data_IF_620440899825
#
_entry.id   IF_620440899825
#
_cell.length_a   1.000
_cell.length_b   1.000
_cell.length_c   1.000
_cell.angle_alpha   90.00
_cell.angle_beta   90.00
_cell.angle_gamma   90.00
#
_symmetry.space_group_name_H-M   'P 1'
#
loop_
_entity.id
_entity.type
_entity.pdbx_description
1 polymer ?
#
# COMPACT_ATOMS: atom_id res chain seq x y z
N UNK A 1 -10.60 63.28 8.58
CA UNK A 1 -10.76 61.76 9.03
C UNK A 1 -11.61 61.27 8.26
N UNK A 2 -10.41 60.61 7.72
CA UNK A 2 -10.07 59.44 6.55
C UNK A 2 -10.53 57.95 7.47
N UNK A 3 -11.57 57.66 7.09
CA UNK A 3 -12.30 56.44 7.60
C UNK A 3 -12.02 55.30 6.62
N UNK A 4 -10.43 54.51 7.08
CA UNK A 4 -10.11 53.68 6.66
C UNK A 4 -11.16 52.36 5.76
N UNK A 5 -11.32 52.55 4.58
CA UNK A 5 -12.50 51.05 4.38
C UNK A 5 -11.42 50.29 4.45
N UNK A 6 -12.26 49.36 5.60
CA UNK A 6 -11.03 48.30 5.63
C UNK A 6 -11.55 47.17 4.70
N UNK A 7 -10.77 46.28 3.39
CA UNK A 7 -11.25 45.75 2.95
C UNK A 7 -11.22 44.08 2.91
N UNK A 8 -12.91 43.70 3.32
CA UNK A 8 -12.90 42.19 3.70
C UNK A 8 -12.34 41.81 2.58
N UNK A 9 -11.17 41.07 2.43
CA UNK A 9 -10.72 40.28 0.96
C UNK A 9 -11.95 39.06 1.06
N UNK A 10 -12.29 39.21 0.26
CA UNK A 10 -13.53 38.04 -0.24
C UNK A 10 -12.76 36.88 -0.18
N UNK A 11 -12.85 36.25 0.83
CA UNK A 11 -12.66 34.64 0.84
C UNK A 11 -13.14 33.40 0.09
N UNK A 12 -11.64 33.17 -0.71
CA UNK A 12 -12.23 31.95 -1.70
C UNK A 12 -12.59 30.81 -1.29
N UNK A 13 -13.49 30.38 -1.29
CA UNK A 13 -14.49 29.38 -1.07
C UNK A 13 -14.10 28.16 -2.57
N UNK A 14 -13.42 27.12 -1.74
CA UNK A 14 -13.14 26.30 -2.14
C UNK A 14 -14.08 25.11 -2.66
N UNK A 15 -14.89 24.54 -3.65
CA UNK A 15 -15.56 23.64 -4.11
C UNK A 15 -15.36 22.38 -3.45
N UNK A 16 -16.15 21.09 -3.58
CA UNK A 16 -16.31 19.85 -2.87
C UNK A 16 -15.24 19.52 -3.91
N UNK A 17 -15.41 19.54 -5.57
CA UNK A 17 -14.92 18.81 -6.45
C UNK A 17 -13.58 19.45 -6.77
N UNK A 18 -12.77 20.98 -6.43
CA UNK A 18 -12.41 21.46 -6.49
C UNK A 18 -11.17 20.30 -5.35
N UNK A 19 -11.66 20.69 -3.95
CA UNK A 19 -10.65 19.43 -2.67
C UNK A 19 -10.32 18.25 -3.38
N UNK A 20 -11.15 17.56 -3.77
CA UNK A 20 -11.68 16.25 -4.66
C UNK A 20 -10.66 15.86 -5.15
N UNK A 21 -10.16 16.71 -6.54
CA UNK A 21 -9.18 16.67 -7.28
C UNK A 21 -7.95 17.13 -7.70
N UNK A 22 -7.48 17.77 -6.14
CA UNK A 22 -6.37 18.28 -5.59
C UNK A 22 -5.21 16.91 -5.44
N UNK A 23 -3.86 17.11 -5.58
CA UNK A 23 -2.90 15.96 -5.79
C UNK A 23 -2.26 16.29 -4.54
N UNK A 24 -2.15 15.31 -3.88
CA UNK A 24 -2.16 15.14 -2.63
C UNK A 24 -1.18 13.67 -2.76
N UNK A 25 -0.89 12.98 -3.44
CA UNK A 25 0.12 11.84 -3.69
C UNK A 25 0.99 11.44 -2.61
N UNK A 26 1.94 13.22 -2.84
CA UNK A 26 3.21 12.64 -1.77
C UNK A 26 2.83 12.86 -0.34
N UNK A 27 1.97 13.00 -0.26
CA UNK A 27 1.03 13.38 1.16
C UNK A 27 0.78 11.90 2.32
N UNK A 28 0.13 11.06 0.78
CA UNK A 28 -0.08 9.84 1.50
C UNK A 28 0.90 8.72 2.53
N UNK A 29 0.25 8.50 3.52
CA UNK A 29 0.80 7.70 4.14
C UNK A 29 0.51 5.89 3.64
N UNK A 30 1.19 5.33 3.77
CA UNK A 30 0.76 3.63 3.25
C UNK A 30 0.95 2.89 4.64
N UNK A 31 0.22 2.38 5.06
CA UNK A 31 -0.18 1.26 6.06
C UNK A 31 -0.38 0.09 5.57
N UNK A 32 1.14 -0.71 5.02
CA UNK A 32 0.82 -2.25 4.71
C UNK A 32 1.00 -3.03 5.62
N UNK A 33 -0.15 -4.25 5.67
CA UNK A 33 0.24 -5.64 6.36
C UNK A 33 0.33 -6.56 5.81
N UNK A 34 0.81 -7.53 6.46
CA UNK A 34 1.12 -9.13 5.98
C UNK A 34 0.79 -10.03 6.71
N UNK A 35 -0.26 -10.62 6.78
CA UNK A 35 -0.22 -11.92 7.10
C UNK A 35 -0.86 -13.48 6.34
N UNK A 36 -0.20 -14.55 6.67
CA UNK A 36 -0.17 -15.96 5.86
C UNK A 36 -1.66 -16.22 7.02
N UNK A 37 -2.67 -15.99 5.56
CA UNK A 37 -4.05 -17.60 5.84
C UNK A 37 -4.10 -18.78 6.29
N UNK A 38 -4.25 -19.01 7.66
CA UNK A 38 -4.05 -20.06 7.98
C UNK A 38 -4.98 -21.38 7.78
N UNK A 39 -5.91 -20.98 6.63
CA UNK A 39 -6.50 -22.62 6.15
C UNK A 39 -5.80 -22.71 4.55
N UNK A 40 -5.14 -21.65 3.76
CA UNK A 40 -5.25 -21.47 2.14
C UNK A 40 -3.41 -21.81 2.55
N UNK A 41 -2.92 -20.84 3.26
CA UNK A 41 -1.31 -21.51 3.75
C UNK A 41 -0.80 -19.98 2.76
N UNK A 42 -1.62 -19.32 2.28
CA UNK A 42 -1.09 -18.12 1.41
C UNK A 42 -0.83 -16.54 2.26
N UNK A 43 0.20 -16.03 2.14
CA UNK A 43 0.47 -14.43 2.07
C UNK A 43 -0.58 -13.52 1.37
N UNK A 44 -1.15 -12.64 2.54
CA UNK A 44 -2.40 -11.75 1.75
C UNK A 44 -1.77 -10.67 2.64
N UNK A 45 -1.65 -9.53 1.90
CA UNK A 45 -1.78 -8.45 2.51
C UNK A 45 -2.89 -7.30 2.18
N UNK A 46 -2.58 -6.30 2.84
CA UNK A 46 -3.95 -5.24 2.85
C UNK A 46 -2.95 -3.81 2.74
N UNK A 47 -3.42 -2.54 2.22
CA UNK A 47 -2.56 -1.40 2.12
C UNK A 47 -3.41 -0.62 2.42
N UNK A 48 -3.71 0.18 3.61
CA UNK A 48 -4.61 1.10 4.07
C UNK A 48 -3.57 2.91 3.10
N UNK A 49 -4.32 3.51 2.65
CA UNK A 49 -4.11 4.83 2.43
C UNK A 49 -4.21 5.69 3.31
N UNK A 50 -3.48 6.80 3.95
CA UNK A 50 -4.04 7.34 5.01
C UNK A 50 -3.77 9.00 3.95
N UNK A 51 -4.12 10.28 4.29
CA UNK A 51 -3.73 11.30 4.04
C UNK A 51 -2.89 11.65 5.12
N UNK A 52 -1.31 12.09 5.75
CA UNK A 52 -0.74 12.76 6.70
C UNK A 52 -1.55 13.93 7.27
N UNK A 53 -1.79 13.38 8.74
CA UNK A 53 -2.62 14.27 9.08
C UNK A 53 -1.99 15.86 9.78
N UNK A 54 -1.01 15.78 9.79
CA UNK A 54 0.03 17.21 9.55
C UNK A 54 -0.24 17.96 8.35
N UNK A 55 -0.30 17.32 7.47
CA UNK A 55 -0.46 17.69 5.70
C UNK A 55 -2.11 18.08 5.88
N UNK A 56 -2.90 17.24 6.27
CA UNK A 56 -4.76 17.93 6.22
C UNK A 56 -4.58 18.35 6.91
N UNK A 57 -3.83 18.75 7.73
CA UNK A 57 -3.90 20.21 9.04
C UNK A 57 -3.66 20.95 8.32
N UNK A 58 -2.28 21.39 7.58
CA UNK A 58 -1.66 22.50 6.81
C UNK A 58 -2.36 23.00 5.73
N UNK A 59 -3.09 22.13 4.96
CA UNK A 59 -4.14 22.62 3.82
C UNK A 59 -5.39 22.90 4.09
N UNK A 60 -6.09 22.15 5.34
CA UNK A 60 -7.29 22.79 5.79
C UNK A 60 -7.25 24.53 6.52
N UNK A 61 -6.24 24.78 6.80
CA UNK A 61 -5.74 25.77 7.01
C UNK A 61 -5.64 26.90 5.88
N UNK A 62 -4.58 26.35 5.18
CA UNK A 62 -3.92 26.72 3.76
C UNK A 62 -5.45 27.20 2.98
N UNK A 63 -6.75 26.37 2.69
CA UNK A 63 -7.87 26.38 2.00
C UNK A 63 -8.71 27.42 3.06
N UNK A 64 -8.68 27.29 4.31
CA UNK A 64 -9.26 28.09 5.13
C UNK A 64 -8.81 28.21 6.26
N UNK A 65 -7.89 29.87 6.61
CA UNK A 65 -7.39 30.38 7.35
C UNK A 65 -8.37 30.16 9.05
N UNK A 66 -9.77 29.89 8.39
CA UNK A 66 -10.73 30.36 9.88
C UNK A 66 -11.20 28.79 10.38
N UNK A 67 -10.91 27.80 9.56
CA UNK A 67 -11.28 26.46 9.79
C UNK A 67 -10.71 25.44 11.01
N UNK A 68 -11.69 24.79 11.67
CA UNK A 68 -11.33 24.32 12.91
C UNK A 68 -11.69 22.97 12.83
N UNK A 69 -11.06 22.36 14.04
CA UNK A 69 -11.18 21.01 14.37
C UNK A 69 -11.97 20.98 15.86
N UNK A 70 -12.70 19.92 16.39
CA UNK A 70 -13.64 19.72 17.42
C UNK A 70 -13.39 17.90 17.67
N UNK A 71 -12.61 17.49 18.44
CA UNK A 71 -12.34 16.49 19.07
C UNK A 71 -13.62 16.67 19.94
N UNK A 72 -14.74 15.21 20.01
CA UNK A 72 -15.45 15.43 21.43
C UNK A 72 -15.22 14.53 22.53
N UNK A 73 -15.99 15.40 23.47
CA UNK A 73 -14.93 14.65 24.90
C UNK A 73 -16.62 14.25 25.01
N UNK A 74 -16.50 13.05 25.79
CA UNK A 74 -17.69 12.21 26.47
C UNK A 74 -17.37 12.52 28.07
N UNK A 75 -18.01 11.80 28.72
CA UNK A 75 -18.27 11.52 30.53
C UNK A 75 -17.45 10.55 30.35
N UNK A 76 -16.46 10.45 31.52
CA UNK A 76 -16.01 9.43 31.95
C UNK A 76 -16.88 8.15 32.62
N UNK A 77 -16.53 7.19 32.43
CA UNK A 77 -17.61 6.07 33.02
C UNK A 77 -16.41 4.96 33.95
N UNK A 78 -16.36 5.26 35.09
CA UNK A 78 -16.13 4.24 35.88
C UNK A 78 -16.70 2.76 36.89
N UNK A 79 -16.46 1.60 36.99
CA UNK A 79 -17.59 1.16 37.65
C UNK A 79 -18.78 1.07 37.46
N UNK A 80 -19.47 1.18 35.94
CA UNK A 80 -20.65 1.65 35.70
C UNK A 80 -21.38 2.85 36.14
N UNK A 81 -20.08 3.84 36.62
CA UNK A 81 -20.95 5.25 37.27
C UNK A 81 -19.95 5.97 36.33
N UNK A 82 -20.96 7.27 35.77
CA UNK A 82 -20.38 8.81 35.32
C UNK A 82 -19.99 8.82 36.23
N UNK A 83 -18.14 9.69 36.08
CA UNK A 83 -17.57 10.74 37.28
C UNK A 83 -17.87 12.18 36.66
N UNK A 84 -18.76 12.55 37.16
CA UNK A 84 -18.99 14.11 37.44
C UNK A 84 -18.11 15.26 36.80
N UNK A 85 -18.11 15.79 36.21
CA UNK A 85 -16.99 16.83 35.72
C UNK A 85 -15.60 16.37 34.64
N UNK A 86 -15.65 15.27 34.52
CA UNK A 86 -14.54 14.08 34.11
C UNK A 86 -15.09 14.23 32.34
N UNK A 87 -13.96 14.11 31.54
CA UNK A 87 -14.50 14.23 29.84
C UNK A 87 -13.16 13.78 29.52
N UNK A 88 -13.44 12.42 28.51
CA UNK A 88 -12.43 11.77 28.13
C UNK A 88 -12.86 11.79 26.38
N UNK A 89 -11.58 11.95 25.72
CA UNK A 89 -11.75 12.44 24.18
C UNK A 89 -12.21 10.78 23.40
N UNK A 90 -13.09 10.10 23.98
CA UNK A 90 -13.51 8.53 23.28
C UNK A 90 -14.56 8.44 24.61
N UNK A 91 -15.69 7.65 23.40
CA UNK A 91 -16.91 7.13 24.12
C UNK A 91 -16.75 5.77 24.00
N UNK A 92 -17.13 5.33 25.14
CA UNK A 92 -16.81 4.06 25.70
C UNK A 92 -18.11 3.25 25.55
N UNK A 93 -18.36 1.90 24.90
CA UNK A 93 -19.59 1.08 24.69
C UNK A 93 -19.21 -0.09 24.87
N UNK A 94 -20.41 -0.98 25.29
CA UNK A 94 -20.10 -2.30 25.31
C UNK A 94 -19.52 -3.01 23.89
N UNK A 95 -19.41 -2.71 23.19
CA UNK A 95 -18.77 -2.89 21.82
C UNK A 95 -17.21 -2.79 21.48
N UNK A 96 -16.64 -1.64 22.72
CA UNK A 96 -15.33 -0.80 22.23
C UNK A 96 -15.56 0.41 23.04
N UNK A 97 -14.62 1.14 22.05
CA UNK A 97 -13.62 2.49 22.43
C UNK A 97 -14.24 3.22 20.90
N UNK A 98 -14.63 4.44 20.95
CA UNK A 98 -15.04 5.19 19.40
C UNK A 98 -14.60 6.59 19.72
N UNK A 99 -14.27 7.79 18.96
CA UNK A 99 -13.58 8.15 19.07
C UNK A 99 -14.49 9.18 17.85
N UNK A 100 -14.96 10.29 17.87
CA UNK A 100 -15.31 11.58 17.01
C UNK A 100 -15.21 12.89 17.10
N UNK A 101 -15.05 13.29 15.78
CA UNK A 101 -13.98 13.99 15.10
C UNK A 101 -15.15 15.62 14.25
N UNK A 102 -15.03 16.65 14.34
CA UNK A 102 -16.01 17.10 13.64
C UNK A 102 -14.63 18.27 12.55
N UNK A 103 -14.82 18.47 11.82
CA UNK A 103 -14.14 19.24 10.70
C UNK A 103 -14.59 20.70 10.41
N UNK A 104 -14.75 21.81 10.65
CA UNK A 104 -15.17 22.96 9.75
C UNK A 104 -14.28 23.54 8.83
N UNK A 105 -15.42 23.95 7.62
CA UNK A 105 -14.61 24.85 6.41
C UNK A 105 -15.50 25.69 5.99
N UNK A 106 -15.11 26.76 5.69
CA UNK A 106 -15.82 27.48 5.17
C UNK A 106 -17.80 27.99 5.40
N UNK A 107 -17.15 27.33 6.76
CA UNK A 107 -18.80 27.49 7.91
C UNK A 107 -19.28 26.44 7.68
N UNK A 108 -18.93 25.20 6.87
CA UNK A 108 -19.79 24.05 6.71
C UNK A 108 -19.03 23.18 7.57
N UNK A 109 -19.78 22.59 8.34
CA UNK A 109 -19.10 21.34 9.45
C UNK A 109 -19.56 19.95 8.68
N UNK A 110 -18.25 18.92 8.76
CA UNK A 110 -18.57 17.55 8.65
C UNK A 110 -18.20 16.55 9.92
N UNK A 111 -18.31 15.78 10.32
CA UNK A 111 -18.62 15.17 11.49
C UNK A 111 -18.18 13.18 11.15
N UNK A 112 -17.34 12.73 11.84
CA UNK A 112 -16.95 11.52 11.77
C UNK A 112 -16.75 10.58 13.19
N UNK A 113 -17.09 9.70 12.86
CA UNK A 113 -16.72 8.27 14.09
C UNK A 113 -16.23 7.04 13.48
N UNK A 114 -14.78 7.23 14.42
CA UNK A 114 -14.15 5.62 14.22
C UNK A 114 -13.97 4.95 15.55
N UNK A 115 -14.01 3.77 15.32
CA UNK A 115 -13.47 2.57 16.33
C UNK A 115 -12.05 2.95 16.68
N UNK A 116 -11.62 2.32 17.72
CA UNK A 116 -10.52 2.45 18.38
C UNK A 116 -10.07 1.01 18.33
N UNK A 117 -8.97 0.90 17.10
CA UNK A 117 -8.76 -0.40 16.96
C UNK A 117 -7.10 -0.78 16.89
N UNK A 118 -6.73 -1.57 17.21
CA UNK A 118 -5.80 -2.65 16.72
C UNK A 118 -4.21 -2.34 15.94
N UNK A 119 -3.43 -2.66 15.87
CA UNK A 119 -2.32 -2.75 14.87
C UNK A 119 -2.81 -3.96 13.48
N UNK A 120 -3.74 -4.60 13.75
CA UNK A 120 -4.73 -5.57 13.32
C UNK A 120 -6.22 -5.34 13.01
N UNK A 121 -6.37 -4.14 13.35
CA UNK A 121 -8.05 -3.84 12.70
C UNK A 121 -8.82 -4.05 13.44
N UNK A 122 -8.96 -4.47 14.94
CA UNK A 122 -9.69 -4.92 16.01
C UNK A 122 -9.77 -4.06 16.91
N UNK A 123 -11.42 -4.02 17.14
CA UNK A 123 -11.59 -3.58 18.32
C UNK A 123 -10.72 -3.40 20.13
N UNK A 124 -10.58 -2.57 20.36
CA UNK A 124 -9.76 -2.86 21.67
C UNK A 124 -10.97 -2.40 23.04
N UNK A 125 -10.41 -3.79 23.88
CA UNK A 125 -11.06 -3.84 25.20
C UNK A 125 -10.60 -2.58 26.33
N UNK A 126 -9.36 -2.20 25.83
CA UNK A 126 -8.15 -0.64 27.11
C UNK A 126 -7.57 -0.72 25.85
N UNK A 127 -8.11 0.71 25.47
CA UNK A 127 -6.91 1.28 24.89
C UNK A 127 -6.11 2.13 25.76
N UNK A 128 -4.84 2.24 24.53
CA UNK A 128 -3.85 2.66 25.18
C UNK A 128 -4.04 4.56 24.93
N UNK A 129 -3.08 5.65 25.61
CA UNK A 129 -3.61 7.00 25.34
C UNK A 129 -2.82 6.73 23.75
N UNK A 130 -1.74 6.47 23.41
CA UNK A 130 -1.32 6.54 21.96
C UNK A 130 -1.85 5.82 20.81
N UNK A 131 -3.13 5.03 21.06
CA UNK A 131 -4.05 4.91 20.27
C UNK A 131 -5.15 5.04 20.14
N UNK A 132 -5.72 5.89 21.62
CA UNK A 132 -7.04 6.87 21.09
C UNK A 132 -6.61 7.81 20.47
N UNK A 133 -5.22 8.57 20.63
CA UNK A 133 -4.94 9.94 20.05
C UNK A 133 -4.55 9.85 18.50
N UNK A 134 -3.90 8.16 18.35
CA UNK A 134 -3.96 7.52 16.55
C UNK A 134 -5.17 7.77 15.97
N UNK A 135 -6.31 6.97 16.74
CA UNK A 135 -7.38 7.01 16.40
C UNK A 135 -8.46 7.83 16.13
N UNK A 136 -7.75 9.39 17.07
CA UNK A 136 -8.54 10.49 16.60
C UNK A 136 -7.92 11.27 15.58
N UNK A 137 -6.50 11.58 15.53
CA UNK A 137 -6.34 11.89 13.92
C UNK A 137 -6.11 11.06 12.73
N UNK A 138 -6.66 10.06 12.62
CA UNK A 138 -7.11 8.93 11.85
C UNK A 138 -8.82 9.34 11.52
N UNK A 139 -9.32 10.24 12.92
CA UNK A 139 -11.04 10.71 12.79
C UNK A 139 -11.14 11.80 11.77
N UNK A 140 -9.99 12.51 12.59
CA UNK A 140 -9.30 14.13 11.92
C UNK A 140 -9.97 14.20 10.36
N UNK A 141 -8.73 13.46 9.63
CA UNK A 141 -8.59 12.80 8.21
C UNK A 141 -9.74 12.55 7.23
N UNK A 142 -10.30 11.96 8.23
CA UNK A 142 -11.69 11.03 7.66
C UNK A 142 -12.95 12.41 7.41
N UNK A 143 -12.83 13.24 8.51
CA UNK A 143 -13.92 14.23 8.73
C UNK A 143 -13.52 15.28 7.62
N UNK A 144 -12.41 15.83 7.28
CA UNK A 144 -11.50 16.28 6.67
C UNK A 144 -11.94 15.92 4.98
N UNK A 145 -12.02 14.92 4.88
CA UNK A 145 -11.99 14.06 3.53
C UNK A 145 -13.72 14.34 3.03
N UNK A 146 -14.79 13.98 3.77
CA UNK A 146 -16.26 13.96 3.58
C UNK A 146 -16.07 15.96 3.08
N UNK A 147 -15.20 16.78 3.25
CA UNK A 147 -15.10 17.94 2.54
C UNK A 147 -14.71 17.65 1.22
N UNK A 148 -13.73 16.77 0.92
CA UNK A 148 -13.63 16.49 -0.86
C UNK A 148 -12.03 15.84 -0.36
N UNK A 149 -11.52 16.67 0.78
CA UNK A 149 -9.52 16.47 0.43
C UNK A 149 -9.43 14.95 0.95
N UNK A 150 -8.96 14.69 0.08
CA UNK A 150 -8.36 13.43 -0.17
C UNK A 150 -9.09 11.60 0.12
N UNK A 151 -10.48 12.33 -0.18
CA UNK A 151 -11.82 11.25 -0.33
C UNK A 151 -11.52 9.96 -1.04
N UNK A 152 -10.80 10.13 -2.20
CA UNK A 152 -10.21 9.02 -3.02
C UNK A 152 -9.36 7.86 -2.67
N UNK A 153 -9.01 8.63 -1.58
CA UNK A 153 -8.03 7.43 -0.37
C UNK A 153 -8.32 6.70 0.03
N UNK A 154 -10.06 6.38 0.41
CA UNK A 154 -10.97 5.36 0.77
C UNK A 154 -11.96 4.86 -0.06
N UNK A 155 -11.57 5.33 -1.52
CA UNK A 155 -12.02 4.61 -2.82
C UNK A 155 -11.90 3.23 -2.31
N UNK A 156 -12.69 2.06 -2.66
CA UNK A 156 -12.52 0.57 -2.25
C UNK A 156 -12.40 0.17 -0.74
N UNK A 157 -12.10 0.68 0.29
CA UNK A 157 -11.93 -0.02 1.45
C UNK A 157 -13.71 -0.40 2.09
N UNK A 158 -14.36 0.01 0.91
CA UNK A 158 -15.84 -0.67 1.92
C UNK A 158 -16.01 -2.26 0.42
N UNK A 159 -15.47 -2.47 -0.32
CA UNK A 159 -15.49 -3.30 -0.88
C UNK A 159 -14.78 -4.12 -0.36
N UNK A 160 -15.38 -5.26 -0.10
CA UNK A 160 -14.69 -6.62 0.43
C UNK A 160 -13.41 -7.60 -0.38
N UNK A 161 -12.34 -8.02 0.75
CA UNK A 161 -10.75 -8.07 0.07
C UNK A 161 -11.24 -9.08 -1.50
N UNK A 162 -12.21 -9.91 -0.48
CA UNK A 162 -12.64 -11.13 -2.03
C UNK A 162 -12.89 -10.66 -3.31
N UNK A 163 -12.90 -9.45 -3.29
CA UNK A 163 -13.78 -8.74 -4.79
C UNK A 163 -12.63 -7.89 -5.17
N UNK A 164 -11.75 -7.52 -4.72
CA UNK A 164 -10.56 -6.44 -5.70
C UNK A 164 -9.78 -7.14 -6.19
N UNK A 165 -9.70 -7.25 -7.53
CA UNK A 165 -8.67 -8.00 -8.39
C UNK A 165 -7.33 -8.08 -7.75
N UNK A 166 -6.63 -9.28 -8.11
CA UNK A 166 -5.61 -8.78 -7.98
C UNK A 166 -4.30 -7.93 -8.70
N UNK A 167 -3.44 -7.18 -7.83
CA UNK A 167 -2.63 -6.66 -8.39
C UNK A 167 -1.92 -7.28 -9.14
N UNK A 168 -2.03 -5.82 -10.64
CA UNK A 168 -0.77 -6.66 -11.84
C UNK A 168 0.22 -6.49 -11.50
N UNK A 169 1.62 -6.89 -11.78
CA UNK A 169 2.67 -6.63 -11.84
C UNK A 169 2.82 -5.63 -12.73
N UNK A 170 3.83 -4.97 -12.60
CA UNK A 170 4.09 -3.44 -13.25
C UNK A 170 5.21 -3.86 -14.98
N UNK A 171 4.74 -3.09 -16.13
CA UNK A 171 5.70 -2.78 -16.68
C UNK A 171 7.01 -3.76 -17.03
N UNK A 172 7.51 -3.04 -16.02
CA UNK A 172 9.28 -2.92 -15.42
C UNK A 172 9.68 -4.14 -15.04
N UNK A 173 8.45 -4.76 -13.88
CA UNK A 173 8.29 -6.38 -13.43
C UNK A 173 8.59 -7.37 -14.91
N UNK A 174 7.92 -6.88 -15.84
CA UNK A 174 7.39 -8.14 -17.08
C UNK A 174 8.74 -7.87 -17.60
N UNK A 175 8.84 -6.97 -17.92
CA UNK A 175 10.35 -6.87 -18.92
C UNK A 175 11.71 -7.07 -18.19
N UNK A 176 11.31 -7.21 -17.05
CA UNK A 176 13.08 -7.85 -16.29
C UNK A 176 12.86 -9.16 -16.56
N UNK A 177 11.43 -9.90 -16.16
CA UNK A 177 11.35 -11.45 -16.28
C UNK A 177 11.95 -11.93 -17.95
N UNK A 178 11.29 -10.80 -19.00
CA UNK A 178 11.46 -11.38 -20.36
C UNK A 178 12.87 -11.26 -20.58
N UNK A 179 13.35 -10.09 -20.28
CA UNK A 179 15.72 -10.48 -19.81
C UNK A 179 16.24 -11.77 -19.47
N UNK A 180 14.96 -12.05 -18.46
CA UNK A 180 15.94 -13.39 -18.27
C UNK A 180 15.21 -14.38 -18.80
N UNK A 181 14.13 -14.62 -19.23
CA UNK A 181 13.86 -15.53 -20.04
C UNK A 181 14.31 -15.91 -21.40
N UNK A 182 15.00 -14.40 -21.84
CA UNK A 182 15.70 -14.27 -23.32
C UNK A 182 17.21 -14.81 -23.49
N UNK A 183 17.67 -14.88 -21.81
CA UNK A 183 19.25 -14.75 -21.92
C UNK A 183 18.96 -16.39 -21.51
N UNK A 184 18.01 -16.91 -20.77
CA UNK A 184 17.83 -18.76 -20.96
C UNK A 184 17.76 -19.11 -22.12
N UNK A 185 17.24 -18.62 -23.02
CA UNK A 185 17.16 -19.23 -24.14
C UNK A 185 17.71 -19.00 -25.30
N UNK A 186 18.88 -17.79 -25.39
CA UNK A 186 19.87 -17.97 -25.93
C UNK A 186 21.29 -19.08 -25.33
N UNK A 187 21.19 -19.40 -23.84
CA UNK A 187 22.27 -20.33 -23.10
C UNK A 187 21.70 -21.93 -23.41
N UNK A 188 20.29 -22.12 -23.45
CA UNK A 188 19.75 -23.05 -23.46
C UNK A 188 19.58 -23.80 -24.80
N UNK A 189 19.33 -22.93 -25.92
CA UNK A 189 18.85 -22.52 -27.30
C UNK A 189 17.55 -23.06 -27.46
N UNK A 190 16.88 -22.58 -26.88
CA UNK A 190 15.42 -23.18 -26.38
C UNK A 190 14.70 -21.86 -27.02
N UNK A 191 13.37 -21.97 -27.31
CA UNK A 191 12.90 -21.14 -28.14
C UNK A 191 11.95 -20.58 -26.60
N UNK A 192 11.69 -19.01 -27.03
CA UNK A 192 11.18 -18.43 -25.49
C UNK A 192 9.51 -18.63 -25.35
N UNK A 193 8.84 -18.67 -26.07
CA UNK A 193 7.69 -20.02 -26.13
C UNK A 193 7.64 -20.71 -25.49
N UNK A 194 8.57 -21.84 -25.31
CA UNK A 194 8.53 -22.96 -24.65
C UNK A 194 8.57 -22.59 -22.85
N UNK A 195 9.67 -21.61 -22.93
CA UNK A 195 9.81 -21.28 -22.31
C UNK A 195 8.87 -20.62 -21.02
N UNK A 196 7.99 -19.59 -21.94
CA UNK A 196 6.89 -18.72 -21.22
C UNK A 196 5.96 -20.11 -21.03
N UNK A 197 5.67 -21.07 -21.25
CA UNK A 197 4.73 -22.31 -21.54
C UNK A 197 4.74 -22.70 -20.34
N UNK A 198 6.30 -23.10 -20.38
CA UNK A 198 6.64 -23.93 -19.22
C UNK A 198 6.41 -23.20 -17.84
N UNK A 199 6.76 -21.75 -17.76
CA UNK A 199 6.73 -21.34 -16.53
C UNK A 199 5.50 -21.15 -16.52
N UNK A 200 4.44 -20.89 -17.14
CA UNK A 200 2.91 -21.09 -16.81
C UNK A 200 2.54 -22.27 -16.07
N UNK A 201 2.95 -23.58 -17.14
CA UNK A 201 2.33 -24.96 -16.38
C UNK A 201 3.02 -25.28 -15.10
N UNK A 202 4.44 -25.15 -14.60
CA UNK A 202 4.92 -25.41 -13.41
C UNK A 202 5.05 -25.19 -12.49
N UNK A 203 4.31 -22.99 -12.80
CA UNK A 203 4.32 -22.73 -11.17
C UNK A 203 2.44 -22.12 -11.13
N UNK A 204 1.34 -23.13 -11.71
CA UNK A 204 0.10 -23.28 -11.64
C UNK A 204 -0.14 -21.39 -12.06
N UNK A 205 0.03 -20.85 -12.88
CA UNK A 205 -0.48 -19.54 -13.17
C UNK A 205 -1.43 -19.74 -14.30
N UNK A 206 -2.73 -18.70 -13.62
CA UNK A 206 -3.67 -18.54 -14.62
C UNK A 206 -3.75 -17.57 -15.42
N UNK A 207 -2.90 -16.51 -15.07
CA UNK A 207 -2.84 -15.42 -16.54
C UNK A 207 -1.75 -15.26 -17.25
N UNK A 208 -2.56 -14.79 -18.34
CA UNK A 208 -1.10 -14.46 -19.59
C UNK A 208 -0.05 -13.71 -18.91
N UNK A 209 0.86 -14.07 -19.50
CA UNK A 209 2.29 -13.46 -18.81
C UNK A 209 2.06 -11.99 -19.13
N UNK A 210 1.89 -11.29 -19.95
CA UNK A 210 1.66 -9.72 -19.79
C UNK A 210 0.24 -9.13 -18.94
N UNK A 211 -0.39 -10.25 -18.25
CA UNK A 211 -1.45 -10.23 -17.22
C UNK A 211 -0.57 -10.56 -15.99
N UNK A 212 -0.23 -11.30 -15.43
CA UNK A 212 0.25 -11.77 -14.42
C UNK A 212 0.08 -10.56 -13.46
N UNK A 213 -0.58 -11.22 -11.89
CA UNK A 213 -0.93 -10.75 -10.94
C UNK A 213 0.80 -10.21 -10.14
N UNK A 214 1.06 -9.43 -8.90
CA UNK A 214 2.23 -9.72 -8.38
C UNK A 214 2.46 -11.37 -8.11
N UNK A 215 2.23 -11.44 -7.34
CA UNK A 215 2.29 -13.05 -6.59
C UNK A 215 2.84 -13.97 -7.89
N UNK A 216 1.84 -14.20 -8.86
CA UNK A 216 2.48 -14.87 -9.85
C UNK A 216 4.09 -14.28 -10.86
N UNK A 217 3.80 -13.08 -10.67
CA UNK A 217 5.18 -12.53 -11.05
C UNK A 217 6.26 -12.87 -9.92
N UNK A 218 6.12 -13.31 -8.46
CA UNK A 218 6.98 -13.41 -7.63
C UNK A 218 7.35 -15.34 -8.38
N UNK A 219 6.77 -15.80 -8.54
CA UNK A 219 6.86 -17.06 -8.74
C UNK A 219 7.28 -17.35 -10.10
N UNK A 220 7.14 -16.92 -10.40
CA UNK A 220 7.52 -16.40 -12.31
C UNK A 220 9.20 -16.06 -12.10
N UNK A 221 8.95 -15.15 -11.28
CA UNK A 221 11.16 -14.15 -11.18
C UNK A 221 11.71 -15.74 -10.51
N UNK A 222 11.56 -16.33 -9.64
CA UNK A 222 12.41 -17.16 -8.87
C UNK A 222 12.26 -18.64 -9.74
N UNK A 223 11.10 -19.07 -10.94
CA UNK A 223 11.47 -20.39 -11.56
C UNK A 223 12.32 -19.81 -12.75
N UNK A 224 12.28 -18.64 -13.38
CA UNK A 224 12.97 -17.95 -14.48
C UNK A 224 14.74 -17.89 -14.01
N UNK A 225 14.86 -17.24 -12.91
CA UNK A 225 16.09 -17.29 -11.58
C UNK A 225 16.85 -18.99 -11.87
N UNK A 226 16.29 -19.59 -11.53
CA UNK A 226 16.78 -20.92 -11.49
C UNK A 226 16.80 -21.70 -12.84
N UNK A 227 16.15 -21.58 -14.05
CA UNK A 227 16.62 -21.67 -14.93
C UNK A 227 18.07 -21.12 -15.41
N UNK A 228 18.04 -19.82 -15.58
CA UNK A 228 19.28 -19.11 -15.62
C UNK A 228 20.70 -19.61 -14.96
N UNK A 229 20.26 -19.82 -14.00
CA UNK A 229 21.58 -20.58 -13.29
C UNK A 229 21.83 -21.98 -13.70
N UNK A 230 21.21 -22.43 -13.56
CA UNK A 230 21.09 -23.90 -14.10
C UNK A 230 21.96 -23.82 -15.94
N UNK A 231 21.52 -22.59 -16.69
CA UNK A 231 21.93 -22.47 -17.98
C UNK A 231 23.25 -22.19 -17.73
N UNK A 232 23.46 -21.31 -16.81
CA UNK A 232 25.15 -20.55 -16.83
C UNK A 232 26.08 -21.75 -16.27
N UNK A 233 25.37 -22.34 -15.31
CA UNK A 233 26.14 -23.69 -14.70
C UNK A 233 26.93 -24.42 -16.06
N UNK A 234 26.03 -25.01 -17.00
CA UNK A 234 25.66 -26.05 -17.97
C UNK A 234 26.86 -25.55 -19.01
N UNK A 235 26.89 -24.25 -19.09
CA UNK A 235 27.48 -23.44 -20.23
C UNK A 235 28.72 -23.39 -19.80
N UNK A 236 28.98 -23.28 -18.62
CA UNK A 236 30.94 -23.05 -17.88
C UNK A 236 31.58 -24.68 -18.07
N UNK A 237 30.74 -25.60 -17.76
CA UNK A 237 30.63 -26.85 -17.65
C UNK A 237 31.32 -27.37 -19.49
N UNK A 238 30.27 -27.30 -20.33
CA UNK A 238 31.06 -27.07 -21.76
C UNK A 238 31.94 -26.73 -22.40
N UNK A 239 32.42 -25.45 -21.79
CA UNK A 239 33.51 -24.77 -21.73
C UNK A 239 34.75 -25.08 -21.34
N UNK A 240 34.61 -25.57 -20.32
CA UNK A 240 35.34 -26.13 -19.49
C UNK A 240 36.01 -27.20 -20.04
N UNK A 241 35.01 -28.29 -20.35
CA UNK A 241 35.39 -29.34 -21.08
C UNK A 241 35.90 -29.15 -22.39
N UNK A 242 35.59 -28.51 -23.73
CA UNK A 242 36.42 -27.84 -24.79
C UNK A 242 37.64 -27.56 -24.15
N UNK A 243 37.65 -26.88 -23.09
CA UNK A 243 39.00 -26.64 -23.20
C UNK A 243 40.37 -28.29 -22.78
N UNK A 244 39.77 -28.61 -22.10
CA UNK A 244 40.37 -29.98 -21.58
C UNK A 244 40.30 -30.85 -22.67
N UNK A 245 39.56 -31.33 -23.65
CA UNK A 245 39.63 -31.67 -24.96
C UNK A 245 40.42 -31.16 -26.20
N UNK A 246 40.98 -30.03 -26.19
CA UNK A 246 41.79 -29.11 -26.75
C UNK A 246 43.34 -29.50 -26.49
N UNK A 247 43.28 -29.22 -25.33
CA UNK A 247 44.84 -29.56 -24.36
C UNK A 247 45.07 -30.86 -24.44
N UNK A 248 44.06 -31.94 -24.35
CA UNK A 248 44.30 -33.39 -24.78
C UNK A 248 44.97 -33.81 -25.76
N UNK A 249 44.68 -33.44 -27.01
CA UNK A 249 44.56 -33.17 -28.28
C UNK A 249 46.59 -32.41 -28.51
N UNK A 250 46.63 -31.39 -27.72
CA UNK A 250 48.10 -31.01 -28.55
C UNK A 250 49.16 -31.75 -27.04
N UNK A 251 48.83 -33.04 -26.67
CA UNK A 251 49.76 -33.25 -25.46
C UNK A 251 50.30 -35.04 -26.39
N UNK A 252 49.12 -35.28 -27.33
CA UNK A 252 49.16 -36.68 -28.06
C UNK A 252 50.45 -36.34 -29.74
N UNK A 253 50.28 -35.47 -29.95
CA UNK A 253 51.19 -35.11 -31.24
C UNK A 253 52.84 -34.76 -30.51
N UNK A 254 53.21 -35.37 -29.49
CA UNK A 254 54.80 -34.51 -29.13
C UNK A 254 55.03 -35.78 -28.61
N UNK A 255 54.60 -37.37 -28.87
CA UNK A 255 55.29 -38.66 -28.49
C UNK A 255 55.73 -39.29 -29.76
N UNK A 256 56.33 -38.76 -30.96
CA UNK A 256 56.79 -39.74 -32.09
C UNK A 256 58.16 -39.39 -32.56
N UNK A 257 59.56 -39.71 -31.85
CA UNK A 257 60.69 -39.83 -32.59
C UNK A 257 61.30 -40.75 -31.80
#
# INVERSE_FOLDING_TARGET
MEWSAWSMTEKQMHTFEELYSKDIKEYVEKLKKTWTDKKTNKEKSFELSYLSWTYGWREMKRIDPDASEKIHEFPLVSNGAVIVGVTVPYLQTPQGFFVKNTVTINGRSETEILPVLDNSNRPITNPTSFQINTSNKRCFVKALAKHGLGLYLYVGEDIPEDIVPAELATKEQLDMLSVILDKVAELTNTEIEVLKANLVQKNNISSKLDELTKDEYGKALNYANQLKIAAEKRSKLKESNSILATKNDDVEWGKTK
#
